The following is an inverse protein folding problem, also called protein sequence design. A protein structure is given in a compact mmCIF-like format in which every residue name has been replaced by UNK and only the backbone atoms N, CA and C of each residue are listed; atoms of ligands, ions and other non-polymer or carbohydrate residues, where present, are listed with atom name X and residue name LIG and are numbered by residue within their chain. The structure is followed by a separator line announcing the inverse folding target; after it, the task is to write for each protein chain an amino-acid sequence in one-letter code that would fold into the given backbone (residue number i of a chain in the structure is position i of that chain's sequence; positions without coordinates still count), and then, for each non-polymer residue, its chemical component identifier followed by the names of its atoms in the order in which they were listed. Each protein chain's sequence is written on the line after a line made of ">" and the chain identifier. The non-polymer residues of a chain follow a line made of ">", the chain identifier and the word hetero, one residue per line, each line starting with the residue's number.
data_IF_654458284663
#
_entry.id   IF_654458284663
#
_cell.length_a   1.000
_cell.length_b   1.000
_cell.length_c   1.000
_cell.angle_alpha   90.00
_cell.angle_beta   90.00
_cell.angle_gamma   90.00
#
_symmetry.space_group_name_H-M   'P 1'
#
loop_
_entity.id
_entity.type
_entity.pdbx_description
1 polymer ?
#
# COMPACT_ATOMS: atom_id res chain seq x y z
N UNK A 1 -25.96 53.68 -7.82
CA UNK A 1 -24.66 53.29 -8.94
C UNK A 1 -23.37 54.23 -8.92
N UNK A 2 -22.36 53.48 -8.13
CA UNK A 2 -21.03 53.31 -8.27
C UNK A 2 -20.04 51.70 -8.76
N UNK A 3 -20.20 51.59 -10.06
CA UNK A 3 -19.30 50.36 -10.87
C UNK A 3 -17.66 51.39 -10.23
N UNK A 4 -17.18 50.79 -9.28
CA UNK A 4 -15.62 50.89 -8.94
C UNK A 4 -15.06 50.00 -10.26
N UNK A 5 -14.82 50.36 -11.10
CA UNK A 5 -13.92 49.68 -12.13
C UNK A 5 -12.16 49.62 -11.70
N UNK A 6 -12.32 48.26 -11.16
CA UNK A 6 -10.82 48.03 -10.78
C UNK A 6 -10.45 47.00 -11.79
N UNK A 7 -10.35 48.01 -13.02
CA UNK A 7 -8.76 47.14 -13.75
C UNK A 7 -7.77 46.37 -13.32
N UNK A 8 -8.50 45.09 -13.10
CA UNK A 8 -7.09 44.09 -13.09
C UNK A 8 -5.74 44.82 -13.65
N UNK A 9 -4.65 44.97 -13.03
CA UNK A 9 -3.10 45.15 -13.75
C UNK A 9 -3.23 43.61 -13.87
N UNK A 10 -3.17 42.78 -15.39
CA UNK A 10 -2.71 41.50 -15.40
C UNK A 10 -1.29 41.44 -16.18
N UNK A 11 -0.52 41.42 -15.12
CA UNK A 11 1.25 40.84 -14.67
C UNK A 11 1.10 40.35 -16.87
N UNK A 12 1.70 41.12 -17.48
CA UNK A 12 2.08 40.66 -18.83
C UNK A 12 3.22 39.41 -18.39
N UNK A 13 3.39 38.71 -19.86
CA UNK A 13 4.52 37.82 -20.25
C UNK A 13 5.41 38.22 -20.19
N UNK A 14 5.70 37.46 -19.14
CA UNK A 14 7.63 36.72 -18.61
C UNK A 14 8.23 36.03 -19.89
N UNK A 15 8.16 36.92 -20.78
CA UNK A 15 8.93 36.31 -21.83
C UNK A 15 10.34 35.87 -21.82
N UNK A 16 11.11 34.07 -21.80
CA UNK A 16 11.88 33.57 -22.05
C UNK A 16 13.35 34.22 -21.70
N UNK A 17 13.17 34.18 -20.49
CA UNK A 17 14.54 34.33 -19.65
C UNK A 17 15.02 33.45 -18.43
N UNK A 18 13.95 32.02 -18.28
CA UNK A 18 13.76 31.05 -17.03
C UNK A 18 13.89 29.65 -17.33
N UNK A 19 14.54 29.38 -18.46
CA UNK A 19 14.41 27.80 -18.37
C UNK A 19 15.47 26.83 -18.19
N UNK A 20 16.68 28.09 -17.93
CA UNK A 20 18.05 27.17 -17.50
C UNK A 20 18.17 27.50 -15.91
N UNK A 21 17.54 28.27 -15.53
CA UNK A 21 17.36 28.44 -13.93
C UNK A 21 16.51 27.83 -12.94
N UNK A 22 15.65 27.58 -13.85
CA UNK A 22 14.60 26.61 -13.45
C UNK A 22 14.77 24.88 -13.15
N UNK A 23 15.72 24.86 -13.62
CA UNK A 23 16.32 23.85 -13.65
C UNK A 23 17.44 23.33 -12.41
N UNK A 24 17.93 24.44 -12.04
CA UNK A 24 18.94 24.85 -10.98
C UNK A 24 18.24 24.77 -9.73
N UNK A 25 16.52 25.30 -9.76
CA UNK A 25 15.65 24.85 -8.89
C UNK A 25 15.15 23.81 -8.33
N UNK A 26 15.23 23.10 -8.98
CA UNK A 26 14.62 21.49 -8.52
C UNK A 26 15.67 21.18 -7.81
N UNK A 27 17.34 21.10 -7.86
CA UNK A 27 18.24 20.39 -7.50
C UNK A 27 18.20 19.89 -6.06
N UNK A 28 17.69 21.23 -5.04
CA UNK A 28 17.27 20.25 -3.95
C UNK A 28 15.91 19.50 -3.77
N UNK A 29 15.00 19.67 -5.02
CA UNK A 29 13.99 18.51 -4.45
C UNK A 29 14.50 17.08 -5.28
N UNK A 30 15.35 16.88 -6.00
CA UNK A 30 16.16 15.59 -6.27
C UNK A 30 17.07 15.23 -4.93
N UNK A 31 17.59 16.06 -4.67
CA UNK A 31 18.68 15.21 -3.65
C UNK A 31 17.91 14.73 -2.20
N UNK A 32 16.56 15.44 -2.15
CA UNK A 32 15.24 15.13 -1.08
C UNK A 32 15.00 14.02 -1.62
N UNK A 33 14.80 13.23 -2.36
CA UNK A 33 14.27 12.68 -3.18
C UNK A 33 15.28 11.62 -3.26
N UNK A 34 16.38 11.60 -3.51
CA UNK A 34 17.23 10.30 -3.63
C UNK A 34 17.74 9.28 -3.06
N UNK A 35 17.48 10.08 -1.26
CA UNK A 35 17.44 8.83 -0.30
C UNK A 35 16.34 8.05 -0.23
N UNK A 36 15.26 8.31 -0.34
CA UNK A 36 14.52 7.65 -0.49
C UNK A 36 13.94 6.85 -1.89
N UNK A 37 14.62 7.20 -2.84
CA UNK A 37 14.62 6.01 -3.71
C UNK A 37 15.50 5.04 -3.89
N UNK A 38 16.74 5.15 -3.39
CA UNK A 38 17.61 4.08 -2.64
C UNK A 38 16.71 3.21 -1.49
N UNK A 39 16.53 3.78 -0.80
CA UNK A 39 15.52 3.19 -0.33
C UNK A 39 15.14 1.95 -1.04
N UNK A 40 14.32 2.49 -1.27
CA UNK A 40 12.82 1.90 -2.55
C UNK A 40 13.84 0.67 -3.27
N UNK A 41 14.71 1.18 -3.81
CA UNK A 41 15.10 0.54 -4.64
C UNK A 41 16.04 -0.53 -3.77
N UNK A 42 16.55 -0.69 -3.06
CA UNK A 42 17.14 -2.06 -2.22
C UNK A 42 16.36 -2.44 -1.53
N UNK A 43 15.59 -2.10 -0.89
CA UNK A 43 14.62 -2.82 -0.08
C UNK A 43 13.02 -3.46 -1.04
N UNK A 44 12.95 -2.75 -1.89
CA UNK A 44 11.43 -3.39 -2.20
C UNK A 44 12.31 -3.93 -3.73
N UNK A 45 12.79 -3.19 -4.80
CA UNK A 45 13.12 -3.93 -6.26
C UNK A 45 14.34 -5.42 -5.91
N UNK A 46 15.37 -4.98 -4.83
CA UNK A 46 15.96 -6.34 -4.68
C UNK A 46 15.26 -7.55 -4.21
N UNK A 47 14.41 -7.49 -3.22
CA UNK A 47 13.74 -8.70 -2.73
C UNK A 47 12.90 -9.16 -3.65
N UNK A 48 11.75 -8.55 -4.33
CA UNK A 48 11.54 -8.82 -5.70
C UNK A 48 12.32 -9.70 -6.51
N UNK A 49 12.94 -9.08 -7.20
CA UNK A 49 14.37 -10.01 -8.30
C UNK A 49 14.82 -10.91 -7.88
N UNK A 50 15.02 -10.92 -6.19
CA UNK A 50 15.47 -12.46 -5.70
C UNK A 50 14.40 -13.38 -5.55
N UNK A 51 13.12 -12.88 -5.69
CA UNK A 51 12.24 -13.86 -5.05
C UNK A 51 11.88 -14.67 -6.52
N UNK A 52 11.60 -13.80 -7.39
CA UNK A 52 11.62 -14.34 -9.05
C UNK A 52 12.46 -15.48 -9.53
N UNK A 53 13.76 -15.16 -9.05
CA UNK A 53 14.52 -16.19 -9.43
C UNK A 53 14.86 -17.00 -8.84
N UNK A 54 14.21 -17.27 -6.93
CA UNK A 54 14.56 -18.31 -5.90
C UNK A 54 13.35 -18.99 -6.84
N UNK A 55 11.67 -18.42 -7.58
CA UNK A 55 10.77 -19.01 -7.60
C UNK A 55 10.86 -20.68 -9.15
N UNK A 56 12.13 -19.77 -9.38
CA UNK A 56 12.27 -20.64 -10.97
C UNK A 56 13.30 -21.76 -10.90
N UNK A 57 14.00 -21.61 -9.69
CA UNK A 57 14.89 -22.54 -9.30
C UNK A 57 14.17 -23.30 -8.02
N UNK A 58 15.18 -24.85 -8.17
CA UNK A 58 14.47 -26.17 -6.92
C UNK A 58 15.18 -25.51 -5.78
N UNK A 59 15.28 -23.82 -5.26
CA UNK A 59 15.35 -23.40 -3.91
C UNK A 59 15.42 -24.81 -2.70
N UNK A 60 16.19 -25.35 -2.30
CA UNK A 60 16.14 -26.13 -0.98
C UNK A 60 17.27 -25.60 -0.33
N UNK A 61 16.65 -25.25 1.13
CA UNK A 61 17.72 -23.95 1.89
C UNK A 61 18.82 -25.08 2.65
N UNK A 62 18.33 -26.30 2.66
CA UNK A 62 19.49 -27.36 3.32
C UNK A 62 20.82 -27.74 2.07
N UNK A 63 20.53 -27.39 0.52
CA UNK A 63 21.77 -27.35 -0.29
C UNK A 63 22.48 -26.19 -0.69
N UNK A 64 22.16 -24.49 0.40
CA UNK A 64 22.80 -23.47 -0.18
C UNK A 64 22.01 -22.91 -1.07
N UNK A 65 22.43 -21.41 -1.62
CA UNK A 65 21.85 -20.92 -2.57
C UNK A 65 22.33 -20.98 -4.14
N UNK A 66 23.81 -21.80 -4.26
CA UNK A 66 24.56 -22.37 -5.17
C UNK A 66 24.73 -23.44 -5.60
N UNK A 67 23.85 -24.26 -5.34
CA UNK A 67 23.98 -25.81 -6.19
C UNK A 67 22.66 -26.48 -6.12
N UNK A 68 21.55 -25.63 -6.26
CA UNK A 68 19.70 -26.03 -6.54
C UNK A 68 20.12 -26.07 -8.48
N UNK A 69 19.73 -27.24 -8.57
CA UNK A 69 19.52 -27.11 -10.23
C UNK A 69 17.96 -26.38 -10.52
N UNK A 70 18.46 -25.82 -11.98
CA UNK A 70 17.73 -24.96 -12.58
C UNK A 70 16.64 -25.37 -13.20
N UNK A 71 15.13 -25.61 -12.12
CA UNK A 71 14.42 -26.48 -12.99
C UNK A 71 13.39 -25.80 -13.72
N UNK A 72 13.17 -24.49 -14.15
CA UNK A 72 12.89 -23.70 -15.09
C UNK A 72 11.42 -23.20 -14.41
N UNK A 73 10.20 -24.00 -15.39
CA UNK A 73 8.78 -23.65 -15.50
C UNK A 73 8.01 -24.76 -14.86
N UNK A 74 8.57 -25.64 -13.98
CA UNK A 74 7.96 -27.07 -13.95
C UNK A 74 7.42 -26.95 -12.40
N UNK A 75 7.55 -25.92 -11.41
CA UNK A 75 6.99 -25.47 -10.23
C UNK A 75 5.61 -24.85 -10.56
N UNK A 76 5.63 -24.15 -11.56
CA UNK A 76 4.54 -23.54 -12.01
C UNK A 76 3.12 -24.36 -12.93
N UNK A 77 3.41 -25.27 -13.71
CA UNK A 77 2.91 -26.58 -14.24
C UNK A 77 2.27 -27.37 -13.06
N UNK A 78 3.01 -27.58 -12.14
CA UNK A 78 2.48 -28.52 -11.24
C UNK A 78 1.55 -27.39 -10.13
N UNK A 79 1.79 -26.22 -10.01
CA UNK A 79 0.82 -25.16 -9.29
C UNK A 79 -0.76 -24.96 -10.00
N UNK A 80 -0.69 -25.09 -11.14
CA UNK A 80 -1.63 -24.45 -12.08
C UNK A 80 -2.70 -25.67 -12.63
N UNK A 81 -1.83 -27.23 -11.81
CA UNK A 81 -2.83 -28.20 -12.44
C UNK A 81 -2.85 -28.94 -11.05
N UNK A 82 -3.05 -28.07 -9.83
CA UNK A 82 -2.99 -28.65 -8.64
C UNK A 82 -4.97 -28.44 -8.05
N UNK A 83 -5.63 -29.55 -7.73
CA UNK A 83 -7.11 -29.33 -7.76
C UNK A 83 -7.77 -27.97 -7.06
N UNK A 84 -6.29 -27.34 -5.98
CA UNK A 84 -6.31 -25.99 -5.49
C UNK A 84 -6.11 -24.83 -5.88
N UNK A 85 -5.98 -24.58 -6.88
CA UNK A 85 -5.33 -23.32 -7.84
C UNK A 85 -6.68 -22.55 -7.98
N UNK A 86 -7.68 -23.33 -8.35
CA UNK A 86 -8.93 -22.78 -9.02
C UNK A 86 -9.91 -22.11 -7.92
N UNK A 87 -9.86 -22.72 -6.82
CA UNK A 87 -10.70 -23.03 -5.46
C UNK A 87 -9.90 -21.07 -4.78
N UNK A 88 -8.20 -21.38 -4.99
CA UNK A 88 -7.56 -20.42 -4.29
C UNK A 88 -8.61 -19.27 -5.10
N UNK A 89 -8.31 -19.40 -6.35
CA UNK A 89 -8.37 -17.76 -7.16
C UNK A 89 -10.04 -16.95 -7.05
N UNK A 90 -10.92 -18.15 -6.95
CA UNK A 90 -12.45 -17.98 -6.76
C UNK A 90 -12.69 -16.95 -5.21
N UNK A 91 -11.54 -17.67 -3.82
CA UNK A 91 -12.19 -17.41 -3.04
C UNK A 91 -10.98 -16.11 -2.60
N UNK A 92 -9.44 -15.53 -3.55
CA UNK A 92 -9.46 -14.93 -2.94
C UNK A 92 -10.11 -13.52 -4.16
N UNK A 93 -10.42 -13.43 -4.75
CA UNK A 93 -11.52 -12.78 -6.03
C UNK A 93 -12.67 -12.45 -5.46
N UNK A 94 -13.23 -13.87 -4.60
CA UNK A 94 -14.30 -13.32 -3.92
C UNK A 94 -14.57 -12.27 -2.78
N UNK A 95 -13.48 -12.16 -1.86
CA UNK A 95 -12.81 -11.76 -0.82
C UNK A 95 -12.06 -10.52 -1.04
N UNK A 96 -11.36 -10.32 -2.15
CA UNK A 96 -10.96 -8.57 -2.79
C UNK A 96 -12.53 -8.29 -3.22
N UNK A 97 -13.17 -8.82 -4.27
CA UNK A 97 -14.64 -8.03 -4.39
C UNK A 97 -15.21 -7.81 -3.27
N UNK A 98 -15.52 -8.22 -2.57
CA UNK A 98 -16.34 -8.04 -1.27
C UNK A 98 -15.79 -7.24 -0.31
N UNK A 99 -14.36 -7.13 -0.14
CA UNK A 99 -13.78 -5.98 0.38
C UNK A 99 -13.04 -4.62 -0.19
N UNK A 100 -13.48 -4.57 -1.64
CA UNK A 100 -13.66 -3.56 -2.66
C UNK A 100 -15.35 -2.98 -2.14
N UNK A 101 -16.58 -3.64 -2.23
CA UNK A 101 -17.75 -3.16 -1.98
C UNK A 101 -17.91 -2.90 -0.87
N UNK A 102 -18.04 -3.31 0.08
CA UNK A 102 -18.58 -3.18 1.53
C UNK A 102 -17.30 -2.40 1.95
N UNK A 103 -15.99 -2.69 1.96
CA UNK A 103 -14.51 -1.80 2.75
C UNK A 103 -14.77 -0.32 1.91
N UNK A 104 -15.21 0.01 0.53
CA UNK A 104 -15.37 1.22 0.10
C UNK A 104 -16.88 2.04 0.47
N UNK A 105 -17.79 1.18 0.54
CA UNK A 105 -19.09 1.58 0.63
C UNK A 105 -19.33 1.69 2.31
N UNK A 106 -18.81 1.09 2.78
CA UNK A 106 -19.21 1.61 4.48
C UNK A 106 -18.42 2.96 5.31
N UNK A 107 -17.66 3.36 4.77
CA UNK A 107 -17.11 3.86 4.93
C UNK A 107 -17.51 5.62 4.30
N UNK A 108 -18.19 5.65 3.12
CA UNK A 108 -19.00 6.23 2.63
C UNK A 108 -19.89 6.72 2.91
N UNK A 109 -20.89 5.79 3.48
CA UNK A 109 -22.19 5.54 3.92
C UNK A 109 -21.97 6.42 5.19
N UNK A 110 -20.99 5.90 5.90
CA UNK A 110 -20.69 6.32 7.62
C UNK A 110 -20.29 8.08 7.47
N UNK A 111 -19.82 8.53 6.21
CA UNK A 111 -19.41 10.04 6.42
C UNK A 111 -20.29 10.52 5.47
N UNK A 112 -21.44 10.33 4.79
CA UNK A 112 -23.03 10.90 4.18
C UNK A 112 -24.27 11.01 5.60
N UNK A 113 -23.99 9.95 6.37
CA UNK A 113 -24.69 9.95 7.51
C UNK A 113 -24.39 10.91 8.28
N UNK A 114 -22.57 11.26 9.11
CA UNK A 114 -22.10 12.16 9.73
C UNK A 114 -22.44 13.49 9.36
N UNK A 115 -22.32 14.00 7.97
CA UNK A 115 -22.41 15.10 7.01
C UNK A 115 -23.47 15.71 7.63
N UNK A 116 -24.74 14.70 7.48
CA UNK A 116 -26.23 15.33 7.90
C UNK A 116 -26.54 15.80 9.12
N UNK A 117 -25.93 14.90 10.20
CA UNK A 117 -25.54 15.01 11.68
C UNK A 117 -24.82 16.39 11.68
N UNK A 118 -25.85 17.44 11.60
CA UNK A 118 -24.69 18.95 11.67
C UNK A 118 -23.95 19.31 13.11
N UNK A 119 -23.67 18.48 13.96
CA UNK A 119 -23.06 18.45 15.29
C UNK A 119 -21.54 17.86 15.32
N UNK A 120 -20.29 18.26 15.22
CA UNK A 120 -18.98 18.32 15.27
C UNK A 120 -18.73 17.10 15.98
N UNK A 121 -19.12 17.24 16.97
CA UNK A 121 -19.19 16.65 18.57
C UNK A 121 -19.23 14.72 18.01
N UNK A 122 -20.22 14.79 17.43
CA UNK A 122 -20.45 13.03 16.78
C UNK A 122 -19.49 12.66 16.11
N UNK A 123 -19.12 13.21 14.94
CA UNK A 123 -18.53 13.27 13.25
C UNK A 123 -16.65 12.70 14.52
N UNK A 124 -16.44 13.00 15.65
CA UNK A 124 -15.09 12.92 16.24
C UNK A 124 -15.40 11.74 16.98
N UNK A 125 -16.53 11.20 17.34
CA UNK A 125 -17.09 9.97 18.50
C UNK A 125 -16.67 8.64 17.84
N UNK A 126 -17.38 8.96 15.92
CA UNK A 126 -17.42 8.14 15.15
C UNK A 126 -16.20 7.45 14.82
N UNK A 127 -15.51 8.76 14.40
CA UNK A 127 -13.84 8.61 13.94
C UNK A 127 -13.11 7.79 14.88
N UNK A 128 -13.09 8.10 16.43
CA UNK A 128 -12.79 7.58 17.64
C UNK A 128 -12.81 5.70 17.87
N UNK A 129 -14.03 5.53 17.81
CA UNK A 129 -15.07 4.17 17.88
C UNK A 129 -13.94 3.35 17.20
N UNK A 130 -14.26 3.96 15.35
CA UNK A 130 -13.41 2.85 14.49
C UNK A 130 -12.02 2.56 14.22
N UNK A 131 -11.56 3.63 15.15
CA UNK A 131 -10.13 3.78 15.38
C UNK A 131 -9.96 2.91 16.17
N UNK A 132 -10.80 2.66 16.96
CA UNK A 132 -9.92 1.93 18.72
C UNK A 132 -9.88 0.66 18.28
N UNK A 133 -10.65 -0.72 17.46
CA UNK A 133 -10.65 -1.61 17.29
C UNK A 133 -9.42 -2.10 16.87
N UNK A 134 -8.80 -1.12 15.49
CA UNK A 134 -7.69 -1.79 14.62
C UNK A 134 -6.60 -1.59 15.57
N UNK A 135 -6.32 -1.06 16.92
CA UNK A 135 -5.41 -0.92 17.70
C UNK A 135 -5.19 -1.69 18.75
N UNK A 136 -6.62 -2.00 18.67
CA UNK A 136 -6.76 -3.32 20.57
C UNK A 136 -6.56 -4.84 19.53
N UNK A 137 -7.26 -4.98 18.35
CA UNK A 137 -7.17 -6.08 16.95
C UNK A 137 -5.50 -6.59 17.40
N UNK A 138 -4.54 -5.69 16.85
CA UNK A 138 -2.86 -5.85 16.82
C UNK A 138 -2.54 -6.09 17.88
N UNK A 139 -2.49 -5.15 18.82
CA UNK A 139 -2.09 -5.26 20.22
C UNK A 139 -2.44 -6.92 20.79
N UNK A 140 -3.92 -7.32 20.72
CA UNK A 140 -4.46 -8.61 21.75
C UNK A 140 -4.21 -9.75 20.66
N UNK A 141 -4.19 -9.67 19.46
CA UNK A 141 -4.21 -10.58 18.40
C UNK A 141 -2.66 -11.68 18.84
N UNK A 142 -2.00 -10.38 18.62
CA UNK A 142 -0.28 -11.00 19.08
C UNK A 142 -0.44 -11.14 20.32
N UNK A 143 -1.12 -10.64 21.48
CA UNK A 143 -0.72 -11.41 23.25
C UNK A 143 -1.31 -12.85 22.95
N UNK A 144 -2.58 -13.07 22.17
CA UNK A 144 -3.21 -14.04 22.19
C UNK A 144 -2.46 -15.85 21.71
N UNK A 145 -1.69 -15.08 20.50
CA UNK A 145 -0.72 -16.13 19.92
C UNK A 145 -0.01 -16.28 20.99
N UNK A 146 0.76 -15.65 21.76
CA UNK A 146 2.04 -16.43 22.60
C UNK A 146 1.79 -16.51 24.00
N UNK A 147 0.34 -16.57 24.64
CA UNK A 147 0.06 -17.59 25.22
C UNK A 147 -0.72 -18.71 25.05
N UNK A 148 -1.14 -19.10 23.68
CA UNK A 148 -1.07 -20.50 22.97
C UNK A 148 -0.40 -21.51 22.80
N UNK A 149 1.22 -20.76 23.03
CA UNK A 149 2.53 -21.98 23.03
C UNK A 149 2.92 -22.11 24.29
N UNK A 150 2.62 -21.64 24.93
CA UNK A 150 2.62 -22.06 26.71
C UNK A 150 1.67 -23.33 27.11
N UNK A 151 1.12 -23.96 26.49
CA UNK A 151 -0.26 -24.90 27.05
C UNK A 151 0.09 -26.14 26.33
N UNK A 152 0.98 -26.06 25.39
CA UNK A 152 1.44 -27.58 25.30
C UNK A 152 2.69 -28.45 25.03
N UNK A 153 3.37 -27.73 26.37
CA UNK A 153 4.82 -28.15 27.12
C UNK A 153 4.61 -28.61 28.86
N UNK A 154 3.46 -29.39 28.58
CA UNK A 154 2.88 -29.99 30.24
C UNK A 154 2.54 -31.07 29.93
#
# INVERSE_FOLDING_TARGET
>A
MFFTNRRKKVPGSQTKQSRQNSIKKSIPFYIMFIPVLIYFVVFRYVPLLLSLVISVEKYQPAKGIFQSKWVGLEYYKQFIDSVFFWRLIRNTLGINFLQLTIGFAAPIILALLLNEVGRVRYKKLVQTVTYLPNFISSLNCNARFHTQDLEWDL
#
